data_IF_318849135258
#
_entry.id   IF_318849135258
#
_cell.length_a   1.000
_cell.length_b   1.000
_cell.length_c   1.000
_cell.angle_alpha   90.00
_cell.angle_beta   90.00
_cell.angle_gamma   90.00
#
_symmetry.space_group_name_H-M   'P 1'
#
loop_
_entity.id
_entity.type
_entity.pdbx_description
1 polymer ?
#
# COMPACT_ATOMS: atom_id res chain seq x y z
N UNK A 1 -25.70 11.61 -9.52
CA UNK A 1 -24.70 11.24 -10.40
C UNK A 1 -23.10 12.19 -10.27
N UNK A 2 -23.13 12.66 -9.54
CA UNK A 2 -21.39 13.81 -9.23
C UNK A 2 -20.34 13.39 -8.32
N UNK A 3 -21.54 13.08 -6.87
CA UNK A 3 -20.69 12.34 -5.36
C UNK A 3 -19.89 11.38 -6.13
N UNK A 4 -20.22 10.26 -7.06
CA UNK A 4 -19.32 9.02 -7.04
C UNK A 4 -17.84 9.18 -7.86
N UNK A 5 -17.98 10.73 -8.97
CA UNK A 5 -17.22 10.84 -9.78
C UNK A 5 -15.76 11.00 -8.93
N UNK A 6 -16.24 12.70 -7.69
CA UNK A 6 -15.17 12.98 -7.31
C UNK A 6 -14.82 11.60 -6.25
N UNK A 7 -15.56 10.68 -5.89
CA UNK A 7 -14.56 9.75 -4.94
C UNK A 7 -14.23 8.75 -5.59
N UNK A 8 -14.39 8.59 -6.95
CA UNK A 8 -13.57 7.94 -7.56
C UNK A 8 -12.41 8.36 -8.36
N UNK A 9 -11.97 9.58 -8.36
CA UNK A 9 -11.24 10.12 -8.75
C UNK A 9 -9.63 10.01 -8.04
N UNK A 10 -10.34 10.48 -6.66
CA UNK A 10 -9.46 10.65 -5.24
C UNK A 10 -9.02 9.02 -4.89
N UNK A 11 -9.47 8.16 -4.96
CA UNK A 11 -9.40 7.39 -4.80
C UNK A 11 -8.06 6.72 -5.83
N UNK A 12 -8.26 6.73 -7.22
CA UNK A 12 -7.05 6.67 -8.46
C UNK A 12 -5.83 7.14 -7.74
N UNK A 13 -6.10 8.75 -7.86
CA UNK A 13 -4.80 9.54 -7.51
C UNK A 13 -4.19 9.08 -6.35
N UNK A 14 -4.50 8.11 -5.64
CA UNK A 14 -3.50 7.67 -4.08
C UNK A 14 -2.68 6.29 -4.82
N UNK A 15 -3.64 5.33 -5.46
CA UNK A 15 -2.32 4.37 -6.33
C UNK A 15 -1.51 5.22 -7.00
N UNK A 16 -1.62 6.48 -7.97
CA UNK A 16 -1.01 6.95 -8.97
C UNK A 16 0.34 7.18 -8.37
N UNK A 17 0.24 7.97 -6.92
CA UNK A 17 0.94 7.95 -5.91
C UNK A 17 2.12 7.21 -5.59
N UNK A 18 1.57 5.81 -5.28
CA UNK A 18 2.71 4.80 -4.99
C UNK A 18 3.65 4.23 -6.41
N UNK A 19 4.37 5.27 -6.01
CA UNK A 19 5.54 4.95 -7.15
C UNK A 19 6.42 3.78 -6.81
N UNK A 20 7.20 3.38 -8.47
CA UNK A 20 8.07 2.64 -8.34
C UNK A 20 8.91 2.32 -7.41
N UNK A 21 9.57 3.94 -7.46
CA UNK A 21 10.75 4.26 -6.62
C UNK A 21 10.66 4.01 -5.00
N UNK A 22 9.73 4.59 -4.45
CA UNK A 22 8.60 4.19 -3.27
C UNK A 22 8.96 2.61 -2.61
N UNK A 23 8.74 1.54 -3.57
CA UNK A 23 9.02 0.07 -3.57
C UNK A 23 10.47 -0.04 -3.98
N UNK A 24 11.38 0.61 -4.80
CA UNK A 24 12.46 0.07 -4.47
C UNK A 24 13.35 0.33 -3.31
N UNK A 25 12.56 1.29 -2.58
CA UNK A 25 13.52 1.40 -0.86
C UNK A 25 12.88 0.32 -0.06
N UNK A 26 11.81 -0.75 -0.21
CA UNK A 26 11.45 -1.47 0.26
C UNK A 26 11.97 -2.64 0.05
N UNK A 27 13.17 -2.90 -1.03
CA UNK A 27 13.98 -4.34 -1.25
C UNK A 27 15.46 -3.48 -0.88
N UNK A 28 15.57 -2.84 -0.73
CA UNK A 28 17.06 -1.75 -0.39
C UNK A 28 17.97 -2.85 0.47
N UNK A 29 18.81 -3.09 0.81
CA UNK A 29 19.85 -3.77 2.05
C UNK A 29 19.66 -2.94 3.44
N UNK A 30 19.82 -1.57 3.11
CA UNK A 30 19.52 -0.85 4.19
C UNK A 30 18.31 -1.16 5.26
N UNK A 31 18.21 -1.26 6.07
CA UNK A 31 16.90 -1.37 6.97
C UNK A 31 16.12 -0.11 7.34
N UNK A 32 16.90 1.20 6.65
CA UNK A 32 16.41 2.67 7.04
C UNK A 32 15.75 3.14 6.46
N UNK A 33 16.57 3.05 4.58
CA UNK A 33 15.55 2.86 3.41
C UNK A 33 14.35 1.86 3.58
N UNK A 34 14.36 1.25 3.96
CA UNK A 34 13.10 0.13 4.00
C UNK A 34 11.98 0.80 5.17
N UNK A 35 12.48 1.44 5.97
CA UNK A 35 11.60 2.21 6.90
C UNK A 35 11.05 3.27 6.27
N UNK A 36 11.82 4.37 5.65
CA UNK A 36 11.52 5.35 4.97
C UNK A 36 10.58 5.26 3.85
N UNK A 37 10.70 3.57 3.23
CA UNK A 37 9.59 3.10 2.29
C UNK A 37 8.36 2.78 2.73
N UNK A 38 8.21 2.47 3.92
CA UNK A 38 6.95 2.16 4.87
C UNK A 38 6.40 3.50 5.39
N UNK A 39 6.83 4.42 5.38
CA UNK A 39 6.47 5.57 6.00
C UNK A 39 5.77 6.34 4.80
N UNK A 40 6.52 6.55 3.95
CA UNK A 40 6.03 7.42 2.43
C UNK A 40 4.19 5.96 2.03
N UNK A 41 4.48 5.15 1.92
CA UNK A 41 3.19 4.21 1.84
C UNK A 41 2.18 4.30 3.08
N UNK A 42 2.61 4.36 4.23
CA UNK A 42 1.59 4.51 4.94
C UNK A 42 1.09 6.50 5.38
N UNK A 43 2.07 7.64 5.06
CA UNK A 43 1.66 8.51 4.64
C UNK A 43 0.02 8.97 3.46
N UNK A 44 0.44 7.95 2.09
CA UNK A 44 -0.35 8.05 1.35
C UNK A 44 -1.82 7.08 1.43
N UNK A 45 -1.61 6.63 2.45
CA UNK A 45 -2.36 5.41 3.31
C UNK A 45 -3.49 6.87 3.85
N UNK A 46 -2.48 7.18 4.51
CA UNK A 46 -3.41 8.04 5.81
C UNK A 46 -3.96 9.10 5.09
N UNK A 47 -4.02 9.60 3.80
CA UNK A 47 -4.43 10.43 2.44
C UNK A 47 -5.80 10.03 1.84
N UNK A 48 -5.79 8.33 2.33
CA UNK A 48 -6.58 7.18 0.92
C UNK A 48 -7.35 6.78 1.90
N UNK A 49 -8.73 7.51 2.54
CA UNK A 49 -9.80 6.42 3.17
C UNK A 49 -10.16 5.20 2.13
N UNK A 50 -9.82 5.26 1.04
CA UNK A 50 -10.75 4.35 -0.46
C UNK A 50 -9.71 3.76 -1.35
N UNK A 51 -9.49 2.58 -1.41
CA UNK A 51 -8.47 2.44 -2.33
C UNK A 51 -9.22 1.07 -3.20
N UNK A 52 -9.58 1.63 -4.63
CA UNK A 52 -9.84 0.63 -5.46
C UNK A 52 -9.04 -0.84 -5.70
N UNK A 53 -9.25 -2.21 -5.65
CA UNK A 53 -8.21 -2.71 -5.58
C UNK A 53 -8.27 -2.99 -7.73
N UNK A 54 -7.12 -3.13 -7.90
CA UNK A 54 -6.18 -3.43 -9.52
C UNK A 54 -5.42 -3.99 -9.45
N UNK A 55 -4.60 -4.10 -10.64
CA UNK A 55 -3.25 -4.51 -10.62
C UNK A 55 -2.40 -3.78 -10.22
N UNK A 56 -2.35 -2.53 -10.28
CA UNK A 56 -1.45 -2.07 -9.82
C UNK A 56 -1.64 -1.77 -8.37
N UNK A 57 -2.25 -2.14 -7.27
CA UNK A 57 -2.26 -2.60 -5.89
C UNK A 57 -0.92 -4.01 -5.51
N UNK A 58 -1.03 -5.00 -6.27
CA UNK A 58 -0.55 -6.36 -5.94
C UNK A 58 0.73 -5.61 -5.95
N UNK A 59 1.66 -5.20 -6.66
CA UNK A 59 2.82 -4.74 -6.54
C UNK A 59 3.20 -3.93 -5.31
N UNK A 60 2.56 -2.97 -4.90
CA UNK A 60 2.86 -2.27 -3.47
C UNK A 60 2.46 -3.51 -2.44
N UNK A 61 1.65 -4.15 -2.70
CA UNK A 61 0.77 -4.78 -1.49
C UNK A 61 1.64 -6.25 -1.66
N UNK A 62 2.45 -6.36 -2.34
CA UNK A 62 3.32 -7.67 -2.75
C UNK A 62 4.93 -7.40 -1.88
N UNK A 63 5.08 -5.52 -2.06
CA UNK A 63 6.43 -5.40 -1.41
C UNK A 63 6.30 -5.38 -0.28
N UNK A 64 5.13 -4.75 0.81
CA UNK A 64 5.04 -4.61 1.71
C UNK A 64 4.93 -5.62 2.63
N UNK A 65 4.49 -6.86 2.21
CA UNK A 65 4.17 -8.41 2.40
C UNK A 65 5.47 -8.66 2.62
N UNK A 66 6.32 -8.69 1.81
CA UNK A 66 7.65 -9.05 1.69
C UNK A 66 8.62 -8.29 3.10
N UNK A 67 8.46 -7.31 3.45
CA UNK A 67 8.82 -6.39 4.35
C UNK A 67 8.06 -7.38 5.89
N UNK A 68 7.03 -7.78 5.90
CA UNK A 68 6.09 -8.25 6.82
C UNK A 68 7.22 -9.50 7.43
N UNK A 69 8.19 -10.23 6.60
CA UNK A 69 8.92 -11.24 6.81
C UNK A 69 10.53 -10.90 6.88
N UNK A 70 10.72 -9.30 7.26
CA UNK A 70 12.10 -8.67 7.69
C UNK A 70 12.06 -9.46 8.69
N UNK A 71 13.82 -9.45 8.67
CA UNK A 71 15.21 -9.72 9.93
C UNK A 71 15.02 -9.28 11.29
N UNK A 72 14.35 -7.66 11.07
CA UNK A 72 14.14 -6.79 12.03
C UNK A 72 13.03 -6.38 12.23
N UNK A 73 12.47 -7.49 13.32
CA UNK A 73 10.64 -7.59 13.90
C UNK A 73 10.12 -6.20 14.33
N UNK A 74 10.69 -5.11 14.10
CA UNK A 74 9.97 -3.79 14.58
C UNK A 74 9.42 -3.08 12.97
N UNK A 75 10.37 -3.66 12.00
CA UNK A 75 10.47 -3.21 10.54
C UNK A 75 8.98 -4.45 10.34
N UNK A 76 9.13 -5.50 10.26
CA UNK A 76 7.92 -6.39 10.17
C UNK A 76 6.64 -6.92 10.73
N UNK A 77 6.62 -5.78 12.00
CA UNK A 77 5.59 -5.82 12.29
C UNK A 77 4.49 -4.02 12.21
N UNK A 78 5.67 -3.04 12.34
CA UNK A 78 5.28 -1.83 10.79
C UNK A 78 4.61 -2.03 9.60
N UNK A 79 5.26 -3.03 8.44
CA UNK A 79 4.97 -3.35 7.81
C UNK A 79 3.46 -4.51 7.74
N UNK A 80 3.16 -4.88 8.78
CA UNK A 80 2.07 -5.58 8.82
C UNK A 80 0.97 -4.57 8.96
N UNK A 81 0.85 -3.85 10.39
CA UNK A 81 0.07 -2.48 10.39
C UNK A 81 -0.50 -1.98 9.13
N UNK A 82 0.45 -1.73 8.07
CA UNK A 82 0.25 -1.05 6.72
C UNK A 82 -0.54 -2.05 6.31
N UNK A 83 -0.49 -3.31 6.11
CA UNK A 83 -1.06 -4.45 5.42
C UNK A 83 -2.42 -4.26 5.89
N UNK A 84 -3.02 -3.88 7.46
CA UNK A 84 -3.71 -4.37 7.52
C UNK A 84 -4.82 -2.78 7.28
N UNK A 85 -4.06 -1.74 6.93
CA UNK A 85 -4.44 -0.47 6.84
C UNK A 85 -4.91 -0.57 5.57
N UNK A 86 -3.99 -1.03 4.47
CA UNK A 86 -4.45 -1.69 3.11
C UNK A 86 -5.55 -2.28 2.87
N UNK A 87 -5.87 -3.65 3.87
CA UNK A 87 -7.22 -4.48 3.82
C UNK A 87 -7.91 -3.68 4.56
N UNK A 88 -7.83 -2.55 5.21
CA UNK A 88 -9.17 -1.85 5.70
C UNK A 88 -9.46 -0.81 4.51
N UNK A 89 -8.86 -0.28 3.52
CA UNK A 89 -9.10 0.74 2.41
C UNK A 89 -9.53 -0.02 1.68
N UNK A 90 -9.41 -1.35 1.28
CA UNK A 90 -9.99 -2.38 0.20
C UNK A 90 -11.12 -2.42 0.72
N UNK A 91 -12.30 -2.51 -0.52
CA UNK A 91 -13.63 -3.35 -0.54
C UNK A 91 -13.22 -4.91 -0.50
N UNK A 92 -14.37 -5.25 0.09
CA UNK A 92 -14.35 -7.22 -0.05
C UNK A 92 -14.73 -8.03 -1.57
N UNK A 93 -14.80 -6.58 -2.46
CA UNK A 93 -15.67 -7.00 -3.48
C UNK A 93 -14.32 -6.91 -4.46
N UNK A 94 -13.53 -5.95 -4.00
CA UNK A 94 -11.72 -5.79 -4.72
C UNK A 94 -10.73 -7.13 -4.47
N UNK A 95 -11.05 -7.55 -2.74
CA UNK A 95 -9.98 -8.44 -2.84
C UNK A 95 -10.00 -9.68 -3.52
N UNK A 96 -11.25 -9.98 -4.32
CA UNK A 96 -11.72 -11.15 -4.96
C UNK A 96 -11.27 -11.09 -6.03
N UNK A 97 -10.64 -9.80 -6.71
CA UNK A 97 -10.17 -9.39 -7.72
C UNK A 97 -8.19 -9.27 -8.00
N UNK A 98 -7.60 -9.54 -7.11
CA UNK A 98 -6.24 -9.48 -6.76
C UNK A 98 -5.83 -11.32 -6.52
N UNK A 99 -7.13 -11.80 -6.17
CA UNK A 99 -6.56 -13.56 -6.18
C UNK A 99 -6.78 -13.76 -6.94
N UNK A 100 -5.94 -14.40 -8.16
CA UNK A 100 -6.60 -15.18 -9.64
C UNK A 100 -5.37 -16.19 -9.83
#
# INVERSE_FOLDING_TARGET
>A
MLLTYRQRNSINIALDKLTEEMLNLLVSKAWKERQEGLNQIQEVLTGAQFIEGGPKLQDPLTAVAKVCTDVNKILGKNALAIVEKFAKALSKSDAKKLVK
#
